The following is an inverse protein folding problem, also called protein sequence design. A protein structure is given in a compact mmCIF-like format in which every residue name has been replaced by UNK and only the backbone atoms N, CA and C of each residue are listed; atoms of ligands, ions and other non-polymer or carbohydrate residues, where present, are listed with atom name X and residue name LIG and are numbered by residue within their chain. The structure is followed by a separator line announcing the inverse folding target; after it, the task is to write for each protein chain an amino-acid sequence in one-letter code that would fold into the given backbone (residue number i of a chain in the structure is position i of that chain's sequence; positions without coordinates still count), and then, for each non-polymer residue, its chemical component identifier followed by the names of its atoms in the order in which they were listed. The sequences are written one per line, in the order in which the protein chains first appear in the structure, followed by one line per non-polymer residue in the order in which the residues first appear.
data_IF_806685783177
#
_entry.id   IF_806685783177
#
_cell.length_a   1.000
_cell.length_b   1.000
_cell.length_c   1.000
_cell.angle_alpha   90.00
_cell.angle_beta   90.00
_cell.angle_gamma   90.00
#
_symmetry.space_group_name_H-M   'P 1'
#
loop_
_entity.id
_entity.type
_entity.pdbx_description
1 polymer ?
#
# COMPACT_ATOMS: atom_id res chain seq x y z
N UNK A 1 17.77 27.94 -0.78
CA UNK A 1 18.80 27.11 -2.15
C UNK A 1 18.41 27.57 -3.73
N UNK A 2 16.82 28.29 -3.82
CA UNK A 2 16.61 28.22 -5.26
C UNK A 2 16.05 27.52 -5.60
N UNK A 3 16.10 26.08 -5.21
CA UNK A 3 15.94 24.68 -5.71
C UNK A 3 14.58 24.21 -5.11
N UNK A 4 14.13 23.68 -5.89
CA UNK A 4 12.68 22.08 -5.25
C UNK A 4 13.14 21.15 -4.63
N UNK A 5 12.27 20.81 -3.57
CA UNK A 5 12.70 19.63 -2.90
C UNK A 5 11.19 18.97 -2.70
N UNK A 6 11.37 17.57 -2.71
CA UNK A 6 10.22 16.61 -2.70
C UNK A 6 10.44 15.20 -1.53
N UNK A 7 9.75 14.95 -1.33
CA UNK A 7 9.30 13.58 -1.02
C UNK A 7 10.62 12.30 -1.52
N UNK A 8 11.17 11.73 -0.86
CA UNK A 8 12.54 11.06 -1.00
C UNK A 8 12.31 9.42 -0.70
N UNK A 9 10.71 9.46 -0.46
CA UNK A 9 10.72 7.80 0.25
C UNK A 9 11.44 7.39 1.33
N UNK A 10 12.24 8.32 2.36
CA UNK A 10 13.17 8.05 3.04
C UNK A 10 14.32 6.99 2.59
N UNK A 11 14.69 7.23 1.22
CA UNK A 11 15.69 6.53 0.58
C UNK A 11 17.07 5.80 1.07
N UNK A 12 17.49 6.40 2.22
CA UNK A 12 18.64 6.17 2.94
C UNK A 12 18.33 5.44 3.62
N UNK A 13 16.97 5.00 4.32
CA UNK A 13 16.32 3.92 5.53
C UNK A 13 16.31 2.87 4.33
N UNK A 14 15.46 2.86 3.66
CA UNK A 14 15.08 2.03 2.67
C UNK A 14 15.72 0.85 2.17
N UNK A 15 16.74 2.03 1.55
CA UNK A 15 18.48 0.87 1.36
C UNK A 15 18.75 0.00 2.27
N UNK A 16 18.75 0.31 3.62
CA UNK A 16 19.25 -0.38 4.44
C UNK A 16 18.35 -1.62 5.43
N UNK A 17 17.19 -2.01 4.10
CA UNK A 17 15.81 -2.48 4.68
C UNK A 17 14.92 -1.97 5.36
N UNK A 18 14.63 -0.94 6.51
CA UNK A 18 14.26 -0.07 7.49
C UNK A 18 13.15 0.68 6.15
N UNK A 19 11.78 0.94 7.21
CA UNK A 19 10.62 1.49 7.25
C UNK A 19 11.10 3.05 6.96
N UNK A 20 10.39 3.61 5.90
CA UNK A 20 10.58 4.91 5.88
C UNK A 20 10.02 5.45 7.10
N UNK A 21 10.64 6.81 7.59
CA UNK A 21 10.01 7.34 9.13
C UNK A 21 8.89 7.62 9.24
N UNK A 22 8.43 7.89 8.19
CA UNK A 22 6.65 8.59 8.62
C UNK A 22 5.63 7.22 8.64
N UNK A 23 5.90 5.77 8.01
CA UNK A 23 5.66 4.80 8.30
C UNK A 23 6.10 4.22 9.11
N UNK A 24 7.24 4.23 9.72
CA UNK A 24 7.80 3.45 11.09
C UNK A 24 7.39 4.25 12.43
N UNK A 25 7.05 5.93 12.24
CA UNK A 25 6.63 6.10 13.35
C UNK A 25 5.09 6.73 13.33
N UNK A 26 4.23 5.82 12.33
CA UNK A 26 2.80 5.58 12.66
C UNK A 26 1.80 4.90 13.67
N UNK A 27 1.48 5.86 14.99
CA UNK A 27 1.23 5.56 16.13
C UNK A 27 -0.20 4.54 15.90
N UNK A 28 -1.04 4.79 14.91
CA UNK A 28 -2.17 4.06 14.44
C UNK A 28 -1.74 2.44 13.61
N UNK A 29 -0.44 2.62 13.59
CA UNK A 29 -0.38 1.01 12.53
C UNK A 29 -0.83 1.15 11.59
N UNK A 30 -1.42 1.80 10.54
CA UNK A 30 -2.25 1.87 9.21
C UNK A 30 -1.30 1.84 8.23
N UNK A 31 -0.12 2.34 8.62
CA UNK A 31 0.77 1.88 7.57
C UNK A 31 1.94 0.98 7.31
N UNK A 32 1.92 0.22 6.06
CA UNK A 32 2.19 -0.94 5.68
C UNK A 32 3.10 -0.47 4.07
N UNK A 33 4.69 -1.72 4.12
CA UNK A 33 5.33 -1.03 3.22
C UNK A 33 5.78 -2.59 2.33
N UNK A 34 5.88 -2.22 0.97
CA UNK A 34 6.28 -3.65 0.82
C UNK A 34 6.58 -3.50 -0.39
N UNK A 35 7.13 -4.33 -1.23
CA UNK A 35 7.46 -4.36 -2.48
C UNK A 35 6.10 -5.00 -3.61
N UNK A 36 6.00 -4.17 -5.16
CA UNK A 36 5.13 -4.84 -5.66
C UNK A 36 5.62 -4.99 -7.10
N UNK A 37 5.82 -6.05 -7.74
CA UNK A 37 6.53 -6.26 -9.17
C UNK A 37 5.20 -5.40 -10.29
N UNK A 38 5.78 -4.68 -11.18
CA UNK A 38 4.31 -4.10 -12.11
C UNK A 38 5.68 -4.19 -13.85
N UNK A 39 4.64 -4.60 -14.76
CA UNK A 39 5.00 -4.68 -15.83
C UNK A 39 4.86 -2.87 -16.28
N UNK A 40 6.53 -2.46 -16.77
CA UNK A 40 6.80 -0.85 -17.09
C UNK A 40 6.37 -0.95 -18.24
N UNK A 41 6.06 -2.02 -20.14
CA UNK A 41 5.74 -1.56 -21.37
C UNK A 41 4.05 -1.38 -20.86
N UNK A 42 3.20 -1.88 -20.29
CA UNK A 42 2.32 -1.76 -19.64
C UNK A 42 1.61 -0.64 -19.37
N UNK A 43 2.53 0.45 -18.43
CA UNK A 43 2.00 1.53 -17.53
C UNK A 43 1.27 2.50 -18.73
N UNK A 44 1.53 2.79 -20.02
CA UNK A 44 1.27 3.66 -21.10
C UNK A 44 0.12 3.31 -21.29
N UNK A 45 -0.73 2.10 -21.46
CA UNK A 45 -1.77 1.46 -21.84
C UNK A 45 -2.62 1.61 -20.62
N UNK A 46 -2.10 1.15 -19.31
CA UNK A 46 -2.85 1.08 -18.31
C UNK A 46 -3.17 3.29 -17.66
N UNK A 47 -2.32 4.03 -18.07
CA UNK A 47 -2.91 4.97 -18.06
C UNK A 47 -3.25 6.04 -18.93
N UNK A 48 -3.94 5.28 -20.46
CA UNK A 48 -4.55 5.85 -20.84
C UNK A 48 -5.91 4.79 -20.85
N UNK A 49 -6.62 4.14 -20.07
CA UNK A 49 -7.54 3.49 -19.61
C UNK A 49 -8.89 4.60 -19.42
N UNK A 50 -10.00 3.78 -20.17
CA UNK A 50 -11.16 5.20 -19.55
C UNK A 50 -11.01 5.16 -18.09
N UNK A 51 -11.90 6.56 -17.47
CA UNK A 51 -11.54 6.73 -16.24
C UNK A 51 -12.17 6.05 -15.27
N UNK A 52 -13.09 5.27 -15.74
CA UNK A 52 -13.79 3.96 -14.80
C UNK A 52 -13.10 2.86 -14.33
N UNK A 53 -12.04 2.42 -15.11
CA UNK A 53 -11.20 1.32 -15.51
C UNK A 53 -10.06 1.25 -15.09
N UNK A 54 -9.62 2.76 -14.63
CA UNK A 54 -8.09 2.91 -14.54
C UNK A 54 -7.54 2.51 -12.89
N UNK A 55 -8.63 2.29 -12.00
CA UNK A 55 -7.93 1.48 -11.16
C UNK A 55 -7.77 -0.17 -11.35
N UNK A 56 -8.66 -0.81 -11.94
CA UNK A 56 -8.45 -2.24 -12.76
C UNK A 56 -7.06 -2.87 -13.42
N UNK A 57 -6.64 -1.62 -14.61
CA UNK A 57 -5.99 -1.14 -15.39
C UNK A 57 -5.00 -1.38 -14.49
N UNK A 58 -4.71 -0.29 -13.16
CA UNK A 58 -3.54 0.05 -12.59
C UNK A 58 -3.28 -1.42 -11.60
N UNK A 59 -4.33 -2.46 -11.10
CA UNK A 59 -4.00 -3.36 -10.79
C UNK A 59 -3.38 -4.58 -11.81
N UNK A 60 -3.69 -4.53 -12.82
CA UNK A 60 -3.70 -5.42 -14.18
C UNK A 60 -2.28 -5.20 -14.54
N UNK A 61 -1.44 -4.08 -14.04
CA UNK A 61 0.39 -4.22 -14.72
C UNK A 61 0.67 -4.63 -13.29
N UNK A 62 0.30 -4.59 -12.13
CA UNK A 62 0.85 -5.45 -10.76
C UNK A 62 1.17 -6.96 -11.43
N UNK A 63 2.09 -7.51 -11.29
CA UNK A 63 2.33 -8.43 -11.34
C UNK A 63 2.01 -9.85 -9.90
N UNK A 64 1.91 -10.94 -10.63
CA UNK A 64 1.79 -11.90 -9.57
C UNK A 64 3.23 -12.58 -8.78
N UNK A 65 4.54 -12.31 -7.84
CA UNK A 65 6.02 -12.16 -7.34
C UNK A 65 5.57 -14.11 -7.55
N UNK A 66 4.41 -14.88 -6.97
CA UNK A 66 4.50 -15.98 -6.82
C UNK A 66 4.78 -16.82 -8.83
N UNK A 67 4.47 -16.44 -9.89
CA UNK A 67 4.11 -17.04 -10.91
C UNK A 67 5.71 -17.08 -11.44
N UNK A 68 6.05 -18.36 -12.22
CA UNK A 68 7.48 -18.78 -12.64
C UNK A 68 8.37 -17.68 -13.65
N UNK A 69 6.76 -17.43 -14.51
CA UNK A 69 6.98 -16.28 -15.38
C UNK A 69 7.89 -15.26 -15.12
N UNK A 70 7.24 -14.69 -14.11
CA UNK A 70 7.44 -13.42 -13.48
C UNK A 70 8.64 -13.06 -12.77
N UNK A 71 8.88 -14.72 -11.82
CA UNK A 71 10.13 -14.32 -11.16
C UNK A 71 11.99 -15.00 -12.18
N UNK A 72 11.03 -15.57 -13.44
CA UNK A 72 12.26 -15.55 -14.41
C UNK A 72 12.60 -14.55 -15.15
N UNK A 73 11.65 -13.66 -15.88
CA UNK A 73 11.94 -12.37 -16.41
C UNK A 73 12.35 -11.28 -14.84
N UNK A 74 11.79 -11.20 -13.77
CA UNK A 74 12.30 -10.58 -12.55
C UNK A 74 13.42 -10.63 -12.85
N UNK A 75 14.30 -12.17 -12.58
CA UNK A 75 15.94 -12.28 -12.66
C UNK A 75 16.94 -12.10 -14.01
N UNK A 76 16.15 -12.06 -15.31
CA UNK A 76 16.57 -11.49 -16.45
C UNK A 76 16.87 -10.12 -16.18
N UNK A 77 15.92 -9.26 -15.50
CA UNK A 77 15.79 -7.92 -15.21
C UNK A 77 16.41 -7.96 -14.57
N UNK A 78 17.65 -8.45 -14.00
CA UNK A 78 18.85 -8.05 -12.88
C UNK A 78 18.31 -7.80 -11.32
N UNK A 79 16.77 -8.46 -11.21
CA UNK A 79 15.94 -8.37 -9.73
C UNK A 79 16.72 -9.70 -9.06
N UNK A 80 17.49 -9.51 -7.76
CA UNK A 80 17.72 -10.66 -6.61
C UNK A 80 16.73 -11.16 -6.48
N UNK A 81 17.25 -12.22 -6.09
CA UNK A 81 16.64 -13.49 -5.28
C UNK A 81 15.58 -12.38 -4.05
N UNK A 82 16.42 -12.15 -3.16
CA UNK A 82 15.71 -11.25 -1.74
C UNK A 82 14.65 -10.15 -2.30
N UNK A 83 14.80 -10.17 -3.08
CA UNK A 83 13.81 -8.47 -3.61
C UNK A 83 12.83 -9.57 -4.17
N UNK A 84 12.62 -10.79 -4.34
CA UNK A 84 11.51 -12.04 -5.18
C UNK A 84 11.16 -12.19 -3.87
N UNK A 85 11.91 -12.96 -2.88
CA UNK A 85 11.27 -13.26 -1.22
C UNK A 85 10.33 -12.26 -1.09
N UNK A 86 11.39 -11.13 -1.01
CA UNK A 86 10.32 -9.53 -0.55
C UNK A 86 8.89 -9.34 -1.26
N UNK A 87 8.60 -9.70 -2.65
CA UNK A 87 7.40 -9.47 -3.17
C UNK A 87 6.54 -10.29 -2.71
N UNK A 88 7.01 -11.77 -2.94
CA UNK A 88 6.20 -12.92 -2.54
C UNK A 88 5.75 -12.74 -0.94
N UNK A 89 6.40 -12.00 0.54
CA UNK A 89 6.13 -11.83 1.92
C UNK A 89 5.17 -10.68 1.75
N UNK A 90 5.04 -9.75 0.37
CA UNK A 90 4.77 -8.23 0.16
C UNK A 90 3.27 -8.10 0.74
N UNK A 91 3.27 -7.13 2.17
CA UNK A 91 1.50 -7.13 2.37
C UNK A 91 0.77 -6.09 1.71
N UNK A 92 1.59 -5.34 0.44
CA UNK A 92 1.38 -4.28 -0.37
C UNK A 92 0.45 -4.77 -1.23
N UNK A 93 0.90 -5.99 -2.22
CA UNK A 93 0.23 -7.02 -2.96
C UNK A 93 -0.71 -7.83 -2.53
N UNK A 94 -0.68 -8.82 -1.65
CA UNK A 94 -2.01 -9.23 -0.97
C UNK A 94 -3.27 -8.20 -0.74
N UNK A 95 -2.85 -6.71 -0.31
CA UNK A 95 -4.20 -5.99 -0.15
C UNK A 95 -4.40 -5.21 -1.25
N UNK A 96 -3.23 -5.20 -2.33
CA UNK A 96 -4.58 -4.27 -3.59
C UNK A 96 -4.05 -4.80 -4.74
N UNK A 97 -3.87 -6.24 -5.01
CA UNK A 97 -3.86 -7.22 -5.81
C UNK A 97 -4.66 -8.41 -5.36
N UNK A 98 -4.73 -9.12 -4.17
CA UNK A 98 -4.85 -9.99 -3.98
C UNK A 98 -6.47 -10.40 -3.11
N UNK A 99 -6.89 -9.52 -2.49
CA UNK A 99 -8.02 -8.86 -1.71
C UNK A 99 -8.65 -7.59 -2.13
N UNK A 100 -7.96 -7.17 -2.82
CA UNK A 100 -8.55 -5.62 -3.74
C UNK A 100 -9.19 -4.54 -2.85
N UNK A 101 -8.39 -4.86 -1.80
CA UNK A 101 -9.11 -3.44 -0.42
C UNK A 101 -8.45 -2.48 -0.78
N UNK A 102 -7.21 -2.28 -0.78
CA UNK A 102 -6.35 -0.54 -1.72
C UNK A 102 -6.63 -0.30 -2.66
N UNK A 103 -6.65 1.05 -2.48
CA UNK A 103 -7.62 1.93 -4.00
C UNK A 103 -6.34 2.99 -4.31
N UNK A 104 -6.01 3.35 -5.24
CA UNK A 104 -4.99 4.74 -5.67
C UNK A 104 -5.84 5.62 -5.02
N UNK A 105 -4.94 6.66 -4.57
CA UNK A 105 -5.62 8.37 -4.16
C UNK A 105 -5.87 8.94 -5.77
N UNK A 106 -6.87 9.61 -5.96
CA UNK A 106 -7.21 10.14 -7.18
C UNK A 106 -6.34 9.77 -8.85
N UNK A 107 -6.93 8.50 -9.10
CA UNK A 107 -6.11 7.64 -10.30
C UNK A 107 -6.83 8.73 -11.60
N UNK A 108 -7.26 9.46 -11.82
CA UNK A 108 -7.97 10.47 -12.46
C UNK A 108 -6.86 11.02 -12.82
N UNK A 109 -5.64 11.56 -11.82
CA UNK A 109 -4.33 12.44 -12.54
C UNK A 109 -3.59 11.29 -13.35
N UNK A 110 -3.95 10.14 -13.69
CA UNK A 110 -3.15 9.58 -14.78
C UNK A 110 -1.56 9.09 -14.09
N UNK A 111 -1.00 9.30 -12.89
CA UNK A 111 0.34 8.68 -12.36
C UNK A 111 0.51 8.00 -12.12
N UNK A 112 -0.48 6.77 -11.77
CA UNK A 112 -0.15 5.20 -11.47
C UNK A 112 0.09 5.48 -10.31
N UNK A 113 -0.13 6.09 -8.89
CA UNK A 113 -0.01 6.58 -7.64
C UNK A 113 0.73 5.21 -7.24
N UNK A 114 1.66 4.60 -6.69
CA UNK A 114 2.25 3.54 -6.25
C UNK A 114 2.06 3.61 -4.79
N UNK A 115 1.01 4.93 -3.92
CA UNK A 115 0.66 4.91 -2.88
C UNK A 115 -1.17 4.56 -2.80
N UNK A 116 -1.22 3.57 -1.84
CA UNK A 116 -2.47 3.03 -2.23
C UNK A 116 -3.40 3.59 -0.62
N UNK A 117 -4.52 3.83 -0.69
CA UNK A 117 -5.36 3.31 0.67
C UNK A 117 -6.64 2.88 0.75
N UNK A 118 -7.40 1.90 1.75
CA UNK A 118 -8.32 1.64 2.65
C UNK A 118 -9.24 2.39 2.66
N UNK A 119 -10.10 2.55 1.98
CA UNK A 119 -11.53 3.05 1.79
C UNK A 119 -11.93 3.20 3.55
N UNK A 120 -11.99 4.07 3.99
CA UNK A 120 -12.38 4.09 6.18
C UNK A 120 -14.05 3.61 6.15
N UNK A 121 -14.38 2.46 7.08
CA UNK A 121 -15.64 2.53 7.55
C UNK A 121 -16.17 3.65 8.16
N UNK A 122 -17.42 3.72 7.58
CA UNK A 122 -17.90 5.19 8.72
C UNK A 122 -18.75 4.42 9.44
N UNK A 123 -19.13 5.72 10.64
CA UNK A 123 -20.44 5.37 11.52
C UNK A 123 -22.17 5.24 10.60
N UNK A 124 -22.77 4.56 11.22
CA UNK A 124 -23.90 4.86 10.27
C UNK A 124 -24.70 6.38 10.63
N UNK A 125 -25.78 6.68 9.39
CA UNK A 125 -26.37 7.56 9.83
C UNK A 125 -27.12 7.49 11.21
N UNK A 126 -27.10 8.13 12.39
CA UNK A 126 -27.72 8.33 13.44
C UNK A 126 -29.02 9.11 13.20
N UNK A 127 -30.51 8.59 12.25
CA UNK A 127 -31.89 9.51 12.31
C UNK A 127 -32.17 8.87 13.39
N UNK A 128 -31.99 9.83 14.69
CA UNK A 128 -33.24 10.52 15.76
C UNK A 128 -33.59 11.25 15.34
N UNK A 129 -35.05 10.91 15.03
CA UNK A 129 -35.85 11.69 14.20
C UNK A 129 -36.17 13.02 15.36
N UNK A 130 -35.60 13.94 14.85
CA UNK A 130 -36.19 15.32 15.25
C UNK A 130 -35.67 16.45 14.25
N UNK A 131 -34.74 16.23 13.04
CA UNK A 131 -34.01 17.41 12.53
C UNK A 131 -33.69 16.92 11.01
N UNK A 132 -34.49 16.19 10.44
CA UNK A 132 -33.94 15.85 9.10
C UNK A 132 -35.09 14.48 8.34
N UNK A 133 -35.60 14.72 6.73
CA UNK A 133 -36.92 14.89 6.88
C UNK A 133 -37.20 13.69 6.01
N UNK A 134 -37.29 12.19 7.26
CA UNK A 134 -38.37 11.09 6.15
C UNK A 134 -38.49 10.46 7.75
N UNK A 135 -39.56 10.01 8.02
CA UNK A 135 -39.74 9.48 9.32
C UNK A 135 -39.75 7.95 9.10
N UNK A 136 -39.05 7.04 8.22
CA UNK A 136 -39.31 5.70 7.62
C UNK A 136 -37.74 5.04 7.83
N UNK A 137 -36.67 6.46 7.78
CA UNK A 137 -35.52 5.65 7.88
C UNK A 137 -34.67 5.88 9.39
N UNK A 138 -35.32 4.85 10.24
CA UNK A 138 -34.38 5.11 11.61
C UNK A 138 -34.35 3.69 11.51
N UNK A 139 -32.13 4.09 11.65
CA UNK A 139 -31.48 2.65 12.23
C UNK A 139 -31.58 2.76 13.72
N UNK A 140 -32.44 1.83 14.34
CA UNK A 140 -32.43 2.53 15.88
C UNK A 140 -31.09 1.14 16.36
N UNK A 141 -29.95 2.04 16.63
CA UNK A 141 -28.95 1.42 17.65
C UNK A 141 -29.16 0.71 18.66
N UNK A 142 -30.45 0.74 19.10
CA UNK A 142 -30.65 -0.12 19.86
C UNK A 142 -31.75 -1.73 19.43
N UNK A 143 -32.01 -1.47 18.25
CA UNK A 143 -32.39 -2.59 17.89
C UNK A 143 -32.73 -2.41 16.07
N UNK A 144 -30.97 -3.76 15.86
CA UNK A 144 -30.41 -3.65 14.47
C UNK A 144 -31.10 -4.42 14.10
N UNK A 145 -32.32 -4.33 12.51
CA UNK A 145 -32.54 -5.42 12.05
C UNK A 145 -32.07 -7.21 12.33
N UNK A 146 -30.67 -7.45 12.14
CA UNK A 146 -30.14 -8.10 11.50
C UNK A 146 -28.91 -8.11 12.72
N UNK A 147 -28.73 -8.03 13.75
CA UNK A 147 -27.95 -8.01 14.68
C UNK A 147 -26.66 -6.59 15.05
N UNK A 148 -25.74 -6.75 15.47
CA UNK A 148 -24.89 -5.79 16.00
C UNK A 148 -24.16 -5.12 15.55
N UNK A 149 -24.11 -5.38 13.92
CA UNK A 149 -23.15 -4.69 12.77
C UNK A 149 -24.29 -4.87 11.94
N UNK A 150 -23.80 -3.71 10.72
CA UNK A 150 -24.70 -2.99 9.57
C UNK A 150 -24.27 -4.34 8.58
N UNK A 151 -25.79 -5.11 8.58
CA UNK A 151 -25.56 -5.90 7.06
C UNK A 151 -24.82 -5.21 5.69
N UNK A 152 -24.25 -6.58 5.05
CA UNK A 152 -23.62 -6.27 3.84
C UNK A 152 -24.83 -5.63 2.93
N UNK A 153 -25.62 -5.58 3.09
CA UNK A 153 -26.53 -4.99 2.06
C UNK A 153 -26.98 -3.34 2.35
N UNK A 154 -26.91 -3.09 3.34
CA UNK A 154 -27.25 -2.03 4.15
C UNK A 154 -25.73 -0.46 4.22
N UNK A 155 -24.94 -1.12 3.18
CA UNK A 155 -23.85 0.58 2.78
C UNK A 155 -24.07 1.44 2.90
N UNK A 156 -25.20 1.87 2.55
CA UNK A 156 -26.05 3.14 1.89
C UNK A 156 -26.27 3.58 3.18
N UNK A 157 -26.40 3.36 4.20
CA UNK A 157 -26.94 3.71 5.71
C UNK A 157 -25.02 4.45 6.47
N UNK A 158 -24.18 3.95 5.78
CA UNK A 158 -22.80 4.53 5.93
C UNK A 158 -23.32 6.43 6.33
N UNK A 159 -22.52 7.09 6.93
CA UNK A 159 -22.82 8.37 7.07
C UNK A 159 -21.82 9.00 6.06
N UNK A 160 -20.59 8.64 5.23
CA UNK A 160 -19.84 8.90 4.27
C UNK A 160 -20.46 8.41 3.04
N UNK A 161 -20.82 9.51 2.20
CA UNK A 161 -21.51 9.03 1.22
C UNK A 161 -20.56 8.09 0.17
N UNK A 162 -21.05 7.23 -0.32
CA UNK A 162 -20.26 6.21 -1.15
C UNK A 162 -19.95 7.55 -2.60
N UNK A 163 -20.49 7.84 -3.37
CA UNK A 163 -19.99 9.12 -4.18
C UNK A 163 -18.79 9.71 -3.62
N UNK A 164 -18.41 10.45 -2.74
CA UNK A 164 -17.84 11.08 -1.96
C UNK A 164 -16.38 9.77 -2.71
N UNK A 165 -16.38 8.53 -1.57
CA UNK A 165 -15.26 8.16 -1.90
C UNK A 165 -14.74 7.22 -3.35
N UNK A 166 -15.79 7.03 -4.12
CA UNK A 166 -15.65 7.51 -5.27
C UNK A 166 -14.76 8.08 -6.33
N UNK A 167 -14.97 9.52 -5.66
CA UNK A 167 -14.23 10.43 -6.35
C UNK A 167 -13.20 10.62 -6.39
N UNK A 168 -13.18 9.82 -4.99
CA UNK A 168 -11.34 10.06 -4.75
C UNK A 168 -10.55 8.89 -4.93
N UNK A 169 -11.44 8.01 -5.14
CA UNK A 169 -10.34 6.20 -4.98
C UNK A 169 -10.87 5.33 -6.26
N UNK A 170 -11.85 5.79 -6.79
CA UNK A 170 -12.65 5.02 -8.01
C UNK A 170 -12.82 5.89 -9.31
N UNK A 171 -12.15 7.25 -9.47
CA UNK A 171 -12.47 8.14 -10.60
C UNK A 171 -13.91 7.68 -11.24
N UNK A 172 -14.75 7.79 -9.74
CA UNK A 172 -16.21 7.95 -10.14
C UNK A 172 -16.54 6.70 -10.10
N UNK A 173 -16.29 5.88 -10.44
CA UNK A 173 -16.64 4.01 -10.16
C UNK A 173 -17.04 3.89 -8.82
N UNK A 174 -18.05 3.72 -8.19
CA UNK A 174 -18.92 3.69 -7.00
C UNK A 174 -18.67 1.92 -6.62
N UNK A 175 -18.80 0.91 -7.91
CA UNK A 175 -18.40 -0.21 -7.23
C UNK A 175 -17.04 -0.77 -7.07
N UNK A 176 -15.95 -0.45 -7.48
CA UNK A 176 -14.73 -0.56 -6.64
C UNK A 176 -14.28 -0.82 -5.58
N UNK A 177 -14.96 0.64 -5.13
CA UNK A 177 -15.15 1.53 -3.89
C UNK A 177 -16.23 0.44 -2.90
N UNK A 178 -16.99 -0.01 -3.43
CA UNK A 178 -18.31 -0.76 -3.24
C UNK A 178 -17.59 -1.95 -2.71
N UNK A 179 -16.85 -2.83 -3.29
CA UNK A 179 -16.12 -4.01 -3.38
C UNK A 179 -14.99 -4.32 -2.10
N UNK A 180 -14.68 -2.98 -2.02
CA UNK A 180 -13.74 -2.91 -0.94
C UNK A 180 -14.30 -3.05 0.61
N UNK A 181 -15.29 -1.92 0.54
CA UNK A 181 -16.55 -1.73 1.50
C UNK A 181 -16.94 -3.12 1.95
N UNK A 182 -17.58 -4.07 1.26
CA UNK A 182 -18.12 -5.05 1.88
C UNK A 182 -17.39 -6.00 2.08
N UNK A 183 -15.88 -6.63 1.22
CA UNK A 183 -14.59 -6.94 1.82
C UNK A 183 -14.24 -6.90 3.37
N UNK A 184 -14.55 -5.54 3.58
CA UNK A 184 -13.94 -5.08 4.82
C UNK A 184 -14.98 -5.71 5.80
N UNK A 185 -16.56 -5.76 5.35
CA UNK A 185 -17.68 -5.57 6.42
C UNK A 185 -17.51 -7.45 6.57
N UNK A 186 -17.30 -8.23 5.57
CA UNK A 186 -17.48 -9.51 5.63
C UNK A 186 -16.60 -10.02 6.25
N UNK A 187 -15.43 -9.56 6.48
CA UNK A 187 -14.04 -10.20 7.73
C UNK A 187 -14.54 -9.97 8.85
N UNK A 188 -15.26 -8.72 9.52
CA UNK A 188 -16.01 -8.49 10.39
C UNK A 188 -17.00 -9.45 10.79
N UNK A 189 -18.17 -9.83 10.07
CA UNK A 189 -18.91 -10.66 10.23
C UNK A 189 -18.25 -11.56 10.78
N UNK A 190 -17.70 -12.40 9.58
CA UNK A 190 -16.96 -13.66 10.05
C UNK A 190 -16.13 -13.46 11.35
N UNK A 191 -15.53 -12.75 11.41
CA UNK A 191 -14.12 -12.80 12.58
C UNK A 191 -15.11 -12.87 14.22
N UNK A 192 -16.81 -12.39 13.87
CA UNK A 192 -17.12 -12.28 15.11
C UNK A 192 -18.35 -13.67 15.10
N UNK A 193 -18.28 -14.03 14.27
CA UNK A 193 -19.02 -15.81 14.17
C UNK A 193 -18.42 -16.70 15.11
N UNK A 194 -17.02 -16.47 14.80
CA UNK A 194 -15.93 -17.05 15.04
C UNK A 194 -15.80 -16.84 16.86
N UNK A 195 -16.13 -15.99 16.98
CA UNK A 195 -15.68 -14.80 18.71
C UNK A 195 -16.63 -14.87 19.30
N UNK A 196 -17.73 -14.62 19.15
CA UNK A 196 -18.94 -14.75 19.68
C UNK A 196 -20.10 -15.70 19.39
N UNK A 197 -20.29 -15.92 18.25
CA UNK A 197 -21.45 -17.27 17.77
C UNK A 197 -20.67 -18.59 18.01
N UNK A 198 -19.53 -18.44 17.82
CA UNK A 198 -18.73 -20.01 18.16
C UNK A 198 -19.12 -20.86 17.06
N UNK A 199 -19.44 -20.19 15.69
CA UNK A 199 -19.95 -20.88 14.68
C UNK A 199 -19.51 -19.97 13.45
N UNK A 200 -18.46 -20.55 12.45
CA UNK A 200 -17.95 -19.96 11.41
C UNK A 200 -19.29 -19.69 10.37
N UNK A 201 -19.35 -18.18 9.90
CA UNK A 201 -20.28 -17.77 8.84
C UNK A 201 -19.60 -18.07 7.59
N UNK A 202 -19.43 -18.75 6.54
CA UNK A 202 -18.56 -18.97 5.86
C UNK A 202 -19.52 -18.28 4.37
N UNK A 203 -20.84 -18.19 4.58
CA UNK A 203 -21.52 -17.72 3.54
C UNK A 203 -21.38 -16.15 3.32
N UNK A 204 -21.21 -15.67 4.38
CA UNK A 204 -20.58 -14.14 4.53
C UNK A 204 -19.20 -13.51 3.29
N UNK A 205 -18.16 -14.52 3.25
CA UNK A 205 -17.17 -14.71 2.90
C UNK A 205 -17.11 -15.23 1.61
N UNK A 206 -18.16 -16.27 0.89
CA UNK A 206 -18.32 -16.33 -0.46
C UNK A 206 -18.71 -14.90 -1.04
N UNK A 207 -20.23 -14.77 -0.36
CA UNK A 207 -21.01 -13.46 -0.92
C UNK A 207 -19.91 -12.36 -1.71
N UNK A 208 -18.56 -12.37 -1.06
CA UNK A 208 -17.45 -11.04 -1.58
C UNK A 208 -16.21 -11.94 -1.97
N UNK A 209 -16.01 -13.02 -2.63
CA UNK A 209 -15.20 -14.08 -2.96
C UNK A 209 -13.85 -14.00 -2.25
N UNK A 210 -13.81 -14.12 -0.72
CA UNK A 210 -12.99 -14.19 -0.29
C UNK A 210 -13.11 -15.72 0.37
N UNK A 211 -11.78 -16.11 0.61
CA UNK A 211 -11.83 -17.47 1.65
C UNK A 211 -11.34 -17.47 2.94
N UNK A 212 -11.71 -18.52 3.47
CA UNK A 212 -11.18 -18.54 5.14
C UNK A 212 -9.93 -17.77 5.35
N UNK A 213 -9.23 -18.31 4.71
CA UNK A 213 -7.43 -18.26 4.82
C UNK A 213 -7.47 -16.16 4.65
N UNK A 214 -7.90 -16.30 3.54
CA UNK A 214 -7.62 -14.97 3.27
C UNK A 214 -8.08 -14.08 4.30
N UNK A 215 -9.90 -14.37 4.85
CA UNK A 215 -10.13 -13.81 5.97
C UNK A 215 -9.12 -13.74 7.31
N UNK A 216 -8.27 -14.66 7.61
CA UNK A 216 -7.85 -14.83 8.51
C UNK A 216 -5.93 -14.17 8.60
N UNK A 217 -5.69 -14.17 7.30
CA UNK A 217 -4.86 -13.28 7.02
C UNK A 217 -4.95 -11.60 6.59
N UNK A 218 -5.74 -11.00 6.53
CA UNK A 218 -6.63 -10.12 6.61
C UNK A 218 -6.64 -9.74 8.03
N UNK A 219 -7.30 -10.19 8.56
CA UNK A 219 -7.09 -10.03 10.35
C UNK A 219 -5.66 -10.04 10.94
N UNK A 220 -4.95 -11.36 10.74
CA UNK A 220 -3.62 -10.93 11.23
C UNK A 220 -2.75 -9.63 10.44
N UNK A 221 -2.75 -9.57 9.51
CA UNK A 221 -1.80 -8.41 8.43
C UNK A 221 -2.58 -6.94 8.85
N UNK A 222 -3.85 -6.93 9.37
CA UNK A 222 -4.75 -5.35 10.01
C UNK A 222 -4.70 -5.07 11.02
N UNK A 223 -5.32 -6.31 12.08
CA UNK A 223 -5.86 -6.29 13.52
C UNK A 223 -4.85 -6.51 14.29
N UNK A 224 -3.66 -7.76 13.77
CA UNK A 224 -2.58 -8.04 14.44
C UNK A 224 -1.38 -6.93 13.89
N UNK A 225 -1.04 -6.50 13.29
CA UNK A 225 -0.17 -5.30 12.61
C UNK A 225 1.68 -5.82 12.59
N UNK A 226 1.84 -7.22 12.83
CA UNK A 226 3.45 -7.45 13.57
C UNK A 226 3.81 -7.02 12.99
N UNK A 227 5.24 -5.81 13.25
CA UNK A 227 6.29 -4.91 12.83
C UNK A 227 7.19 -5.90 11.29
N UNK A 228 7.41 -6.95 11.17
CA UNK A 228 8.17 -7.86 10.51
C UNK A 228 6.97 -8.22 9.36
N UNK A 229 5.70 -8.41 9.45
CA UNK A 229 4.60 -8.60 8.33
C UNK A 229 4.10 -7.14 7.77
N UNK A 230 3.75 -6.29 8.22
CA UNK A 230 3.80 -4.37 7.78
C UNK A 230 4.56 -4.39 7.16
N UNK A 231 6.11 -4.12 7.35
CA UNK A 231 7.13 -3.80 6.89
C UNK A 231 8.21 -4.71 6.37
N UNK A 232 7.62 -4.80 4.93
CA UNK A 232 8.76 -6.05 4.24
C UNK A 232 9.68 -5.06 3.11
N UNK A 233 10.85 -4.94 3.57
CA UNK A 233 11.97 -3.98 2.68
C UNK A 233 12.86 -5.00 2.71
N UNK A 234 13.55 -4.91 1.29
CA UNK A 234 14.90 -6.09 1.13
C UNK A 234 16.11 -5.10 1.63
N UNK A 235 17.15 -5.53 1.40
CA UNK A 235 17.99 -4.30 1.64
C UNK A 235 18.57 -4.26 0.32
N UNK A 236 19.09 -2.69 -0.02
CA UNK A 236 19.62 -2.87 -1.34
C UNK A 236 21.22 -3.34 -1.47
N UNK A 237 21.06 -4.39 -2.06
CA UNK A 237 23.09 -4.44 -2.32
C UNK A 237 23.65 -3.60 -3.24
N UNK A 238 24.60 -2.90 -2.66
CA UNK A 238 25.25 -1.89 -3.34
C UNK A 238 26.93 -2.46 -3.85
N UNK A 239 26.88 -3.82 -2.88
CA UNK A 239 28.12 -4.73 -3.42
C UNK A 239 28.47 -4.84 -4.97
N UNK A 240 27.96 -4.33 -5.47
CA UNK A 240 28.41 -4.72 -7.25
C UNK A 240 27.63 -3.63 -8.25
N UNK A 241 27.55 -2.44 -7.26
CA UNK A 241 27.44 -1.29 -8.06
C UNK A 241 28.82 -0.56 -7.65
N UNK A 242 29.37 0.62 -8.40
CA UNK A 242 30.28 1.65 -8.32
C UNK A 242 30.83 2.15 -7.09
N UNK A 243 29.46 2.52 -5.89
CA UNK A 243 29.62 2.78 -5.13
C UNK A 243 30.07 1.57 -3.69
N UNK A 244 30.68 0.57 -4.37
CA UNK A 244 30.75 -0.92 -2.81
C UNK A 244 31.07 -0.17 -1.92
N UNK A 245 30.18 -0.98 -0.77
CA UNK A 245 30.13 -0.77 0.77
C UNK A 245 31.31 -1.11 0.88
N UNK A 246 32.71 -1.77 0.58
CA UNK A 246 34.06 -2.12 0.84
C UNK A 246 34.83 -1.31 -0.01
N UNK A 247 34.50 0.11 -0.73
CA UNK A 247 35.48 0.85 -0.80
C UNK A 247 35.22 2.11 -0.65
N UNK A 248 33.59 2.27 0.36
CA UNK A 248 33.26 3.39 0.98
C UNK A 248 33.41 3.75 2.83
N UNK A 249 34.17 1.74 3.20
CA UNK A 249 34.18 1.86 4.47
C UNK A 249 35.04 2.29 5.15
N UNK A 250 34.77 3.27 6.15
CA UNK A 250 36.02 3.92 6.83
C UNK A 250 35.76 5.43 6.14
N UNK A 251 35.28 5.76 5.34
CA UNK A 251 35.27 7.14 4.86
C UNK A 251 34.43 7.59 4.25
N UNK A 252 33.24 6.99 4.12
CA UNK A 252 32.14 7.74 3.83
C UNK A 252 31.51 8.57 5.39
N UNK A 253 30.93 9.62 5.29
CA UNK A 253 31.05 10.95 6.13
C UNK A 253 32.07 11.91 6.87
N UNK A 254 33.12 11.06 6.19
CA UNK A 254 34.55 12.36 6.31
C UNK A 254 34.61 13.56 5.09
N UNK A 255 33.55 13.92 4.51
CA UNK A 255 33.73 14.88 3.82
C UNK A 255 34.70 16.10 3.49
N UNK A 256 34.98 16.33 4.52
CA UNK A 256 35.75 17.95 4.75
C UNK A 256 37.27 17.97 5.28
N UNK A 257 37.52 16.41 5.71
CA UNK A 257 39.05 16.39 6.82
C UNK A 257 39.73 17.54 6.73
N UNK A 258 39.90 18.37 7.89
CA UNK A 258 41.38 18.41 8.47
C UNK A 258 41.65 18.83 9.84
N UNK A 259 42.26 18.67 10.59
CA UNK A 259 42.86 20.14 10.82
C UNK A 259 44.34 20.25 9.64
N UNK A 260 45.15 18.69 9.48
CA UNK A 260 46.43 19.07 8.81
C UNK A 260 46.70 17.88 8.27
N UNK A 261 46.13 16.90 7.69
CA UNK A 261 46.41 15.53 7.29
C UNK A 261 45.75 15.08 6.15
N UNK A 262 46.38 14.46 5.05
CA UNK A 262 45.32 13.90 4.08
C UNK A 262 44.42 12.55 4.47
N UNK A 263 43.35 12.17 4.23
CA UNK A 263 42.62 10.95 3.97
C UNK A 263 42.81 10.54 2.54
N UNK A 264 43.26 9.64 1.44
CA UNK A 264 43.13 9.60 0.08
C UNK A 264 42.61 7.77 0.28
N UNK A 265 41.12 7.51 -0.25
CA UNK A 265 40.98 6.24 -0.94
C UNK A 265 40.21 6.91 -2.58
N UNK A 266 40.91 5.91 -3.48
CA UNK A 266 40.29 6.10 -4.57
C UNK A 266 39.44 6.05 -5.10
N UNK A 267 38.74 6.90 -5.68
CA UNK A 267 38.51 7.85 -6.40
C UNK A 267 37.77 6.54 -7.97
N UNK A 268 36.53 6.35 -8.39
CA UNK A 268 36.03 5.77 -9.11
C UNK A 268 37.01 5.66 -10.53
N UNK A 269 37.18 4.95 -11.75
CA UNK A 269 38.02 5.41 -12.87
C UNK A 269 37.57 6.52 -14.06
N UNK A 270 35.88 6.88 -13.68
CA UNK A 270 35.08 7.63 -14.23
C UNK A 270 34.95 9.27 -12.74
N UNK A 271 35.19 10.69 -12.98
CA UNK A 271 34.85 11.67 -12.26
C UNK A 271 33.48 11.77 -11.83
N UNK A 272 33.28 11.97 -10.77
CA UNK A 272 31.44 12.39 -10.49
C UNK A 272 31.78 13.95 -10.87
N UNK A 273 30.86 14.74 -11.38
CA UNK A 273 30.67 16.11 -12.04
C UNK A 273 30.37 17.08 -11.29
N UNK A 274 30.33 16.13 -9.55
CA UNK A 274 29.65 17.17 -8.42
C UNK A 274 30.76 17.29 -7.20
N UNK A 275 31.58 17.74 -7.32
CA UNK A 275 32.76 17.92 -5.93
C UNK A 275 32.64 19.51 -6.02
N UNK A 276 32.39 20.43 -5.04
CA UNK A 276 32.03 21.92 -4.98
C UNK A 276 33.86 22.64 -5.47
N UNK A 277 34.11 22.09 -5.75
CA UNK A 277 35.01 22.72 -7.14
C UNK A 277 35.29 23.63 -8.02
N UNK A 278 34.04 24.01 -8.26
CA UNK A 278 33.41 24.65 -9.42
C UNK A 278 33.32 26.23 -8.92
N UNK A 279 33.54 27.27 -8.46
CA UNK A 279 33.65 28.74 -8.21
C UNK A 279 32.10 29.09 -9.13
N UNK A 280 31.28 28.94 -10.54
CA UNK A 280 30.69 28.93 -11.11
C UNK A 280 29.93 27.82 -11.84
N UNK A 281 29.25 27.26 -11.36
CA UNK A 281 27.25 26.57 -11.28
C UNK A 281 27.14 26.26 -9.97
#
# INVERSE_FOLDING_TARGET
SGKMEKCILCYPRIESGLPPVCFHSCVGKIRSFGVIFYDMDRVEEAALAEDKDLVEAQRDIILDPFDPEVIEAAKKNGINDDWIDAAQRSPIYKIVKKWELALPLHPEFRTLPSLFYIPPLAPIVTSAGKNSPSGTDVFDMEKPSEGPLLSLDELDKFRVPLKYLAGMFGAGNEEVVKKALLRQLAVRHYQRSIRVDNKPNVEVLDRVGLSEEDAEEMVRAMSLAFYNERFVVPTTKREDTDISPYTERGLAGFDQMNPWSPMKRRKSYFKSYHTGSKTHE
#
